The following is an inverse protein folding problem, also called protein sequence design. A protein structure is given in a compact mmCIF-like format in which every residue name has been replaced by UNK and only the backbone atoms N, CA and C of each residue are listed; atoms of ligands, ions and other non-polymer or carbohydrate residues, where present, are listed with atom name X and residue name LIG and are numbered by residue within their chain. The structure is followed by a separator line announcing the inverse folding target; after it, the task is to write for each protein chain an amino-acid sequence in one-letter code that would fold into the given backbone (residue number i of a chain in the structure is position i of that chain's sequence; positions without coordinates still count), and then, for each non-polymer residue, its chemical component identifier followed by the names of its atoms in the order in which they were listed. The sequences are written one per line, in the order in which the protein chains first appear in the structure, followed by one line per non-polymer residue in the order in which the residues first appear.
data_IF_467384890717
#
_entry.id   IF_467384890717
#
_cell.length_a   1.000
_cell.length_b   1.000
_cell.length_c   1.000
_cell.angle_alpha   90.00
_cell.angle_beta   90.00
_cell.angle_gamma   90.00
#
_symmetry.space_group_name_H-M   'P 1'
#
loop_
_entity.id
_entity.type
_entity.pdbx_description
1 polymer ?
#
# COMPACT_ATOMS: atom_id res chain seq x y z
N UNK A 1 -3.27 34.91 38.90
CA UNK A 1 -2.46 33.86 39.08
C UNK A 1 -1.07 34.19 38.71
N UNK A 2 0.21 34.36 39.29
CA UNK A 2 1.33 34.68 38.32
C UNK A 2 2.01 33.62 38.45
N UNK A 3 3.12 33.51 37.27
CA UNK A 3 3.25 32.69 36.33
C UNK A 3 4.83 31.71 37.61
N UNK A 4 4.34 30.15 37.45
CA UNK A 4 5.15 29.32 37.98
C UNK A 4 6.45 29.39 37.15
N UNK A 5 7.76 30.15 38.27
CA UNK A 5 9.24 29.29 38.09
C UNK A 5 9.48 28.09 38.50
N UNK A 6 10.19 27.28 37.25
CA UNK A 6 10.54 26.12 37.74
C UNK A 6 12.38 26.41 38.76
N UNK A 7 12.34 25.78 40.21
CA UNK A 7 13.57 25.52 40.74
C UNK A 7 14.37 24.86 40.05
N UNK A 8 15.55 25.61 40.40
CA UNK A 8 16.79 24.63 39.53
C UNK A 8 17.10 23.19 40.83
N UNK A 9 17.25 22.19 40.58
CA UNK A 9 17.26 21.19 41.07
C UNK A 9 18.96 21.06 41.76
N UNK A 10 19.24 21.66 43.01
CA UNK A 10 20.54 21.31 43.97
C UNK A 10 21.27 19.61 43.73
N UNK A 11 22.57 19.72 43.59
CA UNK A 11 23.04 18.93 43.28
C UNK A 11 23.48 18.28 44.47
N UNK A 12 23.54 16.88 44.83
CA UNK A 12 23.70 16.42 46.43
C UNK A 12 24.73 15.53 45.97
N UNK A 13 26.01 16.05 46.78
CA UNK A 13 27.32 15.49 46.47
C UNK A 13 27.27 14.03 47.39
N UNK A 14 27.23 12.84 46.94
CA UNK A 14 27.86 11.64 47.28
C UNK A 14 28.90 11.04 47.70
N UNK A 15 29.66 10.77 48.41
CA UNK A 15 30.79 10.83 48.84
C UNK A 15 31.43 9.10 48.65
N UNK A 16 32.82 8.44 48.53
CA UNK A 16 33.32 7.13 48.35
C UNK A 16 33.38 6.21 46.72
N UNK A 17 34.36 6.19 46.71
CA UNK A 17 35.99 5.67 47.05
C UNK A 17 36.58 5.24 46.28
N UNK A 18 38.13 6.12 46.05
CA UNK A 18 38.99 6.14 45.29
C UNK A 18 39.34 4.70 44.83
N UNK A 19 39.12 4.90 43.58
CA UNK A 19 40.02 3.55 42.61
C UNK A 19 41.16 4.69 41.72
N UNK A 20 42.15 4.34 42.31
CA UNK A 20 43.29 5.17 41.46
C UNK A 20 43.78 4.09 40.09
N UNK A 21 43.45 4.80 38.96
CA UNK A 21 43.36 4.20 37.86
C UNK A 21 45.21 4.80 37.25
N UNK A 22 45.50 4.47 36.75
CA UNK A 22 47.31 5.36 36.22
C UNK A 22 47.26 6.04 35.09
N UNK A 23 47.27 7.67 35.56
CA UNK A 23 47.35 8.81 34.99
C UNK A 23 48.42 8.54 33.51
N UNK A 24 47.59 8.46 32.89
CA UNK A 24 48.13 8.50 31.62
C UNK A 24 48.09 9.98 31.03
N UNK A 25 49.31 10.83 30.40
CA UNK A 25 49.18 12.05 30.90
C UNK A 25 48.76 12.02 29.01
N UNK A 26 46.97 12.62 29.60
CA UNK A 26 46.42 13.32 27.92
C UNK A 26 47.11 14.41 27.63
N UNK A 27 48.51 14.42 26.98
CA UNK A 27 48.71 16.12 26.70
C UNK A 27 47.18 16.32 25.57
N UNK A 28 46.73 17.00 26.47
CA UNK A 28 46.16 18.36 25.27
C UNK A 28 46.66 19.65 25.36
N UNK A 29 47.15 18.69 23.92
CA UNK A 29 47.58 20.08 23.06
C UNK A 29 46.49 20.47 22.24
N UNK A 30 45.89 21.32 22.89
CA UNK A 30 45.21 22.53 22.11
C UNK A 30 45.52 22.54 20.58
N UNK A 31 45.51 21.75 19.62
CA UNK A 31 46.13 22.21 18.41
C UNK A 31 45.14 23.59 17.79
N UNK A 32 45.77 24.40 17.72
CA UNK A 32 45.22 25.61 17.08
C UNK A 32 44.41 25.03 15.55
N UNK A 33 43.15 25.42 15.60
CA UNK A 33 42.38 25.82 14.57
C UNK A 33 42.66 26.52 14.02
N UNK A 34 44.38 26.68 13.57
CA UNK A 34 44.42 27.25 12.14
C UNK A 34 43.87 27.29 10.70
N UNK A 35 43.23 28.27 10.58
CA UNK A 35 42.39 28.35 9.50
C UNK A 35 43.66 28.46 8.30
N UNK A 36 43.43 26.64 7.85
CA UNK A 36 44.73 27.00 7.08
C UNK A 36 44.06 27.22 5.62
N UNK A 37 44.56 28.87 5.75
CA UNK A 37 44.06 29.58 4.21
C UNK A 37 45.49 29.74 4.15
N UNK A 38 45.72 28.75 3.08
CA UNK A 38 47.18 28.92 2.62
C UNK A 38 48.15 28.01 2.36
N UNK A 39 47.92 26.83 2.27
CA UNK A 39 49.30 26.24 3.19
C UNK A 39 49.53 24.77 2.10
N UNK A 40 48.21 25.09 0.80
CA UNK A 40 48.04 23.77 -0.35
C UNK A 40 49.58 23.84 -1.01
N UNK A 41 50.47 25.44 -1.16
CA UNK A 41 51.36 25.11 -2.38
C UNK A 41 52.81 24.80 -1.80
N UNK A 42 52.64 24.38 -0.68
CA UNK A 42 53.83 23.29 -0.37
C UNK A 42 54.65 22.08 -0.99
N UNK A 43 54.09 21.52 -1.57
CA UNK A 43 54.17 20.20 -2.11
C UNK A 43 53.83 19.81 -3.39
N UNK A 44 53.68 21.00 -4.43
CA UNK A 44 53.55 21.19 -5.64
C UNK A 44 55.12 20.00 -6.12
N UNK A 45 54.86 19.09 -6.63
CA UNK A 45 55.70 18.85 -7.57
C UNK A 45 56.36 19.27 -8.62
N UNK A 46 57.48 19.84 -8.76
CA UNK A 46 57.67 21.05 -10.05
C UNK A 46 57.88 20.33 -11.10
N UNK A 47 57.82 19.04 -10.98
CA UNK A 47 58.05 18.22 -12.31
C UNK A 47 57.02 18.49 -13.72
N UNK A 48 56.87 19.05 -14.54
CA UNK A 48 55.02 18.87 -15.64
C UNK A 48 55.07 17.65 -15.76
N UNK A 49 56.08 16.71 -15.87
CA UNK A 49 55.56 15.30 -16.67
C UNK A 49 54.49 14.53 -15.35
N UNK A 50 55.04 14.89 -14.23
CA UNK A 50 54.49 14.03 -13.19
C UNK A 50 52.67 14.70 -13.25
N UNK A 51 52.81 16.14 -12.88
CA UNK A 51 51.36 17.12 -12.92
C UNK A 51 50.61 16.71 -13.79
N UNK A 52 50.77 16.44 -15.00
CA UNK A 52 50.36 15.94 -16.24
C UNK A 52 49.77 14.53 -15.88
N UNK A 53 50.93 13.88 -15.84
CA UNK A 53 50.20 12.36 -15.53
C UNK A 53 48.87 11.79 -14.39
N UNK A 54 49.49 12.73 -13.23
CA UNK A 54 48.24 13.10 -12.10
C UNK A 54 46.93 13.34 -12.74
N UNK A 55 47.19 14.91 -13.24
CA UNK A 55 45.83 15.10 -14.30
C UNK A 55 45.10 14.17 -15.27
N UNK A 56 46.15 13.14 -15.87
CA UNK A 56 44.99 12.28 -16.61
C UNK A 56 44.36 11.36 -15.38
N UNK A 57 45.20 10.62 -14.49
CA UNK A 57 44.87 10.10 -13.78
C UNK A 57 43.22 10.30 -13.00
N UNK A 58 43.53 11.79 -12.39
CA UNK A 58 41.94 12.47 -12.03
C UNK A 58 40.86 12.50 -13.30
N UNK A 59 41.66 12.75 -14.68
CA UNK A 59 40.80 13.02 -15.51
C UNK A 59 39.72 11.60 -15.56
N UNK A 60 40.38 10.60 -15.78
CA UNK A 60 40.11 9.18 -15.77
C UNK A 60 39.06 8.97 -14.93
N UNK A 61 39.25 9.38 -13.42
CA UNK A 61 38.27 9.02 -12.45
C UNK A 61 37.20 9.80 -12.37
N UNK A 62 36.90 11.32 -12.58
CA UNK A 62 36.20 12.18 -13.31
C UNK A 62 35.35 11.38 -14.21
N UNK A 63 35.75 11.15 -14.88
CA UNK A 63 35.02 10.73 -16.21
C UNK A 63 33.92 9.62 -15.84
N UNK A 64 35.12 8.20 -15.09
CA UNK A 64 34.02 7.50 -14.69
C UNK A 64 33.40 7.74 -13.32
N UNK A 65 33.65 8.60 -12.55
CA UNK A 65 32.67 9.23 -11.67
C UNK A 65 31.54 9.65 -12.18
N UNK A 66 31.14 10.46 -13.40
CA UNK A 66 30.29 11.18 -14.10
C UNK A 66 29.64 9.70 -14.73
N UNK A 67 30.00 8.99 -15.10
CA UNK A 67 29.17 7.83 -16.03
C UNK A 67 28.44 6.88 -14.58
N UNK A 68 28.88 6.96 -13.62
CA UNK A 68 28.21 6.21 -12.32
C UNK A 68 26.98 7.05 -11.95
N UNK A 69 27.50 7.98 -11.77
CA UNK A 69 26.55 9.30 -11.61
C UNK A 69 25.15 9.52 -12.23
N UNK A 70 25.41 9.28 -13.65
CA UNK A 70 23.92 9.37 -14.31
C UNK A 70 23.93 8.09 -14.65
N UNK A 71 24.30 7.01 -14.21
CA UNK A 71 23.71 5.84 -14.29
C UNK A 71 22.80 5.96 -12.91
N UNK A 72 23.29 6.10 -11.74
CA UNK A 72 22.28 6.56 -10.40
C UNK A 72 21.17 7.21 -10.16
N UNK A 73 21.27 8.78 -11.37
CA UNK A 73 20.56 9.39 -11.63
C UNK A 73 19.15 8.72 -12.40
N UNK A 74 19.63 8.23 -13.39
CA UNK A 74 18.62 7.69 -14.12
C UNK A 74 17.90 6.52 -13.28
N UNK A 75 19.00 5.31 -12.03
CA UNK A 75 18.28 4.84 -11.67
C UNK A 75 17.00 5.57 -10.41
N UNK A 76 17.55 6.72 -10.17
CA UNK A 76 16.69 7.18 -8.87
C UNK A 76 15.14 7.54 -9.53
N UNK A 77 14.83 7.40 -10.53
CA UNK A 77 13.67 7.62 -10.95
C UNK A 77 12.64 9.37 -10.84
N UNK A 78 11.62 8.96 -10.89
CA UNK A 78 10.58 10.23 -10.35
C UNK A 78 9.87 9.84 -9.13
N UNK A 79 10.75 11.25 -8.24
CA UNK A 79 10.40 10.86 -6.55
C UNK A 79 8.61 10.88 -6.72
N UNK A 80 7.84 11.24 -7.43
CA UNK A 80 6.31 10.89 -7.04
C UNK A 80 5.77 10.17 -7.07
N UNK A 81 6.47 9.80 -8.96
CA UNK A 81 5.37 8.37 -9.94
C UNK A 81 6.50 6.98 -9.90
N UNK A 82 7.46 7.54 -9.34
CA UNK A 82 8.05 6.07 -9.88
C UNK A 82 8.63 5.73 -10.94
N UNK A 83 8.65 4.56 -11.20
CA UNK A 83 8.79 3.70 -12.68
C UNK A 83 7.28 3.28 -12.55
N UNK A 84 6.64 3.77 -13.47
CA UNK A 84 5.09 2.81 -14.09
C UNK A 84 5.25 1.46 -14.24
N UNK A 85 4.29 0.59 -13.00
CA UNK A 85 4.37 -0.98 -13.48
C UNK A 85 2.57 -0.86 -13.64
N UNK A 86 2.48 -2.64 -14.25
CA UNK A 86 1.47 -2.92 -14.93
C UNK A 86 0.34 -2.48 -14.06
N UNK A 87 0.54 -2.92 -12.25
CA UNK A 87 -0.04 -2.74 -11.24
C UNK A 87 -0.52 -1.16 -10.84
N UNK A 88 0.21 -0.36 -11.53
CA UNK A 88 0.32 1.15 -10.82
C UNK A 88 -1.17 1.38 -12.14
N UNK A 89 -0.68 1.34 -13.19
CA UNK A 89 -1.39 1.59 -14.04
C UNK A 89 -2.87 1.06 -14.22
N UNK A 90 -3.13 0.00 -13.78
CA UNK A 90 -4.44 -0.35 -13.69
C UNK A 90 -5.22 0.44 -12.57
N UNK A 91 -4.40 1.17 -11.78
CA UNK A 91 -5.51 1.65 -10.70
C UNK A 91 -6.41 3.30 -11.48
N UNK A 92 -6.18 3.18 -12.45
CA UNK A 92 -7.05 3.87 -13.43
C UNK A 92 -8.49 3.36 -14.39
N UNK A 93 -7.93 2.18 -14.65
CA UNK A 93 -9.65 1.63 -14.46
C UNK A 93 -10.17 0.70 -13.72
N UNK A 94 -9.43 0.38 -12.36
CA UNK A 94 -9.94 -0.60 -11.28
C UNK A 94 -9.68 -2.20 -11.35
N UNK A 95 -9.32 -2.13 -12.74
CA UNK A 95 -9.56 -3.55 -12.88
C UNK A 95 -8.01 -4.34 -13.09
N UNK A 96 -7.76 -5.67 -12.15
CA UNK A 96 -6.69 -6.06 -12.53
C UNK A 96 -5.67 -6.03 -13.86
N UNK A 97 -4.41 -5.93 -13.85
CA UNK A 97 -3.71 -6.12 -15.13
C UNK A 97 -4.29 -8.04 -15.67
N UNK A 98 -3.95 -7.81 -16.89
CA UNK A 98 -4.23 -9.35 -17.73
C UNK A 98 -2.63 -10.20 -16.55
N UNK A 99 -2.72 -11.75 -16.25
CA UNK A 99 -1.38 -11.82 -15.62
C UNK A 99 -0.30 -12.12 -16.88
N UNK A 100 0.68 -11.77 -15.70
CA UNK A 100 1.92 -11.91 -16.58
C UNK A 100 2.47 -13.93 -16.61
N UNK A 101 2.70 -14.54 -17.81
CA UNK A 101 3.15 -16.00 -18.01
C UNK A 101 4.29 -15.97 -17.36
N UNK A 102 4.94 -15.33 -17.19
CA UNK A 102 6.73 -15.30 -16.93
C UNK A 102 6.50 -15.55 -14.74
N UNK A 103 5.52 -14.41 -14.57
CA UNK A 103 5.58 -14.38 -13.11
C UNK A 103 4.57 -15.00 -12.29
N UNK A 104 4.76 -16.10 -11.19
CA UNK A 104 4.02 -17.10 -10.33
C UNK A 104 3.47 -16.42 -9.22
N UNK A 105 2.60 -14.96 -9.65
CA UNK A 105 2.20 -14.72 -9.12
C UNK A 105 0.54 -14.56 -8.97
N UNK A 106 0.01 -14.81 -7.54
CA UNK A 106 -1.47 -15.24 -7.74
C UNK A 106 -2.06 -14.11 -8.10
N UNK A 107 -3.03 -14.96 -9.02
CA UNK A 107 -4.34 -13.63 -9.91
C UNK A 107 -4.96 -12.86 -8.74
N UNK A 108 -4.94 -11.83 -9.35
CA UNK A 108 -5.39 -10.37 -8.27
C UNK A 108 -7.08 -10.66 -8.11
N UNK A 109 -7.59 -10.38 -7.34
CA UNK A 109 -9.43 -10.96 -7.43
C UNK A 109 -10.12 -9.25 -7.84
N UNK A 110 -11.23 -9.85 -8.63
CA UNK A 110 -11.65 -9.07 -8.95
C UNK A 110 -12.85 -8.23 -8.32
N UNK A 111 -13.04 -6.85 -8.20
CA UNK A 111 -14.55 -6.07 -7.97
C UNK A 111 -15.14 -5.33 -8.60
N UNK A 112 -16.20 -5.34 -8.50
CA UNK A 112 -17.08 -4.67 -8.99
C UNK A 112 -17.56 -3.32 -8.51
N UNK A 113 -18.27 -2.46 -8.77
CA UNK A 113 -18.46 -1.36 -8.05
C UNK A 113 -19.39 -1.56 -7.24
N UNK A 114 -19.08 -0.60 -5.72
CA UNK A 114 -19.15 -0.76 -4.18
C UNK A 114 -18.34 -1.83 -3.54
N UNK A 115 -17.71 -2.17 -4.07
CA UNK A 115 -16.64 -2.80 -3.88
C UNK A 115 -17.32 -4.71 -3.69
N UNK A 116 -17.84 -4.72 -4.20
CA UNK A 116 -18.76 -6.51 -4.54
C UNK A 116 -17.77 -7.24 -5.15
N UNK A 117 -17.66 -8.62 -4.94
CA UNK A 117 -17.13 -9.51 -5.73
C UNK A 117 -18.17 -10.05 -6.52
N UNK A 118 -17.50 -10.56 -7.40
CA UNK A 118 -18.37 -11.38 -8.77
C UNK A 118 -19.23 -12.66 -8.34
N UNK A 119 -18.49 -13.08 -7.59
CA UNK A 119 -19.21 -15.04 -7.64
C UNK A 119 -19.93 -14.82 -6.51
N UNK A 120 -19.80 -13.51 -5.32
CA UNK A 120 -21.03 -12.81 -4.36
C UNK A 120 -22.02 -12.60 -5.22
N UNK A 121 -21.83 -11.86 -6.37
CA UNK A 121 -23.37 -11.33 -6.67
C UNK A 121 -24.00 -12.41 -7.72
N UNK A 122 -23.04 -13.10 -8.05
CA UNK A 122 -23.72 -14.60 -8.71
C UNK A 122 -24.13 -15.30 -7.63
N UNK A 123 -23.88 -15.51 -6.67
CA UNK A 123 -24.52 -16.30 -5.54
C UNK A 123 -25.52 -15.42 -5.34
N UNK A 124 -25.94 -14.55 -5.03
CA UNK A 124 -26.74 -13.78 -4.16
C UNK A 124 -28.28 -13.46 -5.30
N UNK A 125 -27.67 -13.03 -7.05
CA UNK A 125 -28.62 -13.62 -7.79
C UNK A 125 -29.37 -15.23 -7.85
N UNK A 126 -28.47 -16.25 -7.87
CA UNK A 126 -29.47 -17.34 -7.44
C UNK A 126 -30.00 -17.69 -5.99
N UNK A 127 -29.90 -16.83 -4.75
CA UNK A 127 -30.07 -16.99 -3.96
C UNK A 127 -31.69 -16.38 -4.54
N UNK A 128 -31.63 -15.03 -5.07
CA UNK A 128 -32.68 -14.37 -5.01
C UNK A 128 -33.57 -14.80 -6.31
N UNK A 129 -33.24 -15.80 -6.69
CA UNK A 129 -33.95 -16.61 -8.13
C UNK A 129 -34.91 -17.64 -7.10
N UNK A 130 -34.11 -18.72 -6.63
CA UNK A 130 -34.75 -19.42 -5.44
C UNK A 130 -35.80 -19.00 -4.61
N UNK A 131 -35.57 -17.42 -3.80
CA UNK A 131 -36.85 -17.03 -2.52
C UNK A 131 -37.70 -16.27 -3.13
N UNK A 132 -38.13 -16.03 -5.10
CA UNK A 132 -38.88 -15.26 -5.65
C UNK A 132 -39.71 -16.04 -6.02
N UNK A 133 -40.55 -17.17 -5.27
CA UNK A 133 -41.71 -18.25 -5.49
C UNK A 133 -42.67 -17.89 -5.75
N UNK A 134 -43.45 -18.28 -6.63
CA UNK A 134 -45.48 -17.70 -6.75
C UNK A 134 -45.64 -17.83 -5.35
N UNK A 135 -46.98 -17.69 -5.20
CA UNK A 135 -47.76 -17.13 -3.87
C UNK A 135 -48.53 -18.83 -3.80
N UNK A 136 -48.98 -19.36 -4.50
CA UNK A 136 -49.51 -20.38 -4.57
C UNK A 136 -48.66 -21.56 -4.18
N UNK A 137 -47.50 -21.60 -4.74
CA UNK A 137 -45.99 -22.86 -4.11
C UNK A 137 -46.11 -22.45 -2.49
N UNK A 138 -46.26 -20.96 -2.10
CA UNK A 138 -46.08 -20.42 -0.33
C UNK A 138 -47.54 -20.92 0.08
N UNK A 139 -48.45 -20.62 -0.42
CA UNK A 139 -49.88 -20.73 0.36
C UNK A 139 -50.16 -23.20 0.71
N UNK A 140 -49.23 -23.74 -0.31
CA UNK A 140 -49.89 -24.90 -0.31
C UNK A 140 -48.76 -25.15 1.08
N UNK A 141 -47.81 -24.34 1.32
CA UNK A 141 -46.69 -24.60 2.60
C UNK A 141 -47.94 -24.07 3.84
N UNK A 142 -48.55 -23.22 3.67
CA UNK A 142 -49.38 -22.17 4.96
C UNK A 142 -50.32 -23.03 5.51
N UNK A 143 -50.37 -24.21 4.90
CA UNK A 143 -51.88 -24.83 5.22
C UNK A 143 -51.60 -25.76 6.54
N UNK A 144 -50.28 -25.67 7.01
CA UNK A 144 -49.62 -26.29 8.17
C UNK A 144 -49.58 -25.17 9.13
N UNK A 145 -50.21 -23.69 9.00
CA UNK A 145 -49.28 -22.75 10.32
C UNK A 145 -50.66 -22.31 10.89
N UNK A 146 -50.50 -22.39 12.36
CA UNK A 146 -51.78 -21.98 13.24
C UNK A 146 -52.06 -20.41 12.67
N UNK A 147 -53.72 -20.55 12.62
CA UNK A 147 -54.33 -19.54 12.22
C UNK A 147 -54.18 -18.44 13.46
N UNK A 148 -54.11 -17.65 13.00
CA UNK A 148 -54.19 -16.45 14.75
C UNK A 148 -55.61 -15.48 14.26
N UNK A 149 -55.98 -14.39 15.94
CA UNK A 149 -57.40 -14.20 15.89
C UNK A 149 -57.34 -13.01 14.96
N UNK A 150 -55.98 -11.94 14.25
CA UNK A 150 -56.00 -11.22 13.57
C UNK A 150 -56.23 -11.71 12.21
N UNK A 151 -56.80 -12.38 11.31
CA UNK A 151 -56.46 -13.22 10.39
C UNK A 151 -57.97 -13.13 9.27
N UNK A 152 -58.39 -12.42 10.48
CA UNK A 152 -60.32 -12.27 10.23
C UNK A 152 -60.36 -11.07 9.97
N UNK A 153 -59.55 -9.74 10.03
CA UNK A 153 -59.55 -8.74 9.69
C UNK A 153 -59.36 -8.82 8.19
N UNK A 154 -59.93 -8.25 7.23
CA UNK A 154 -59.95 -7.87 5.88
C UNK A 154 -60.51 -6.54 5.64
N UNK A 155 -59.45 -5.97 5.38
CA UNK A 155 -58.89 -4.54 5.22
C UNK A 155 -60.06 -4.06 4.08
N UNK A 156 -61.06 -3.55 4.35
CA UNK A 156 -61.68 -2.63 3.56
C UNK A 156 -61.23 -2.19 2.22
N UNK A 157 -60.42 -2.45 1.81
CA UNK A 157 -60.09 -1.48 -0.03
C UNK A 157 -60.33 -2.58 -0.97
N UNK A 158 -62.18 -3.09 -1.23
CA UNK A 158 -62.32 -3.39 -2.33
C UNK A 158 -62.57 -2.81 -3.66
N UNK A 159 -62.13 -1.49 -3.90
CA UNK A 159 -62.03 -0.44 -4.50
C UNK A 159 -60.86 -0.02 -5.69
N UNK A 160 -59.81 -1.36 -6.15
CA UNK A 160 -58.53 -0.71 -6.64
C UNK A 160 -58.82 -1.30 -7.76
N UNK A 161 -58.94 -1.04 -8.73
CA UNK A 161 -58.39 -1.97 -10.52
C UNK A 161 -59.51 -3.18 -10.65
N UNK A 162 -59.03 -3.33 -12.35
CA UNK A 162 -59.94 -5.03 -12.77
C UNK A 162 -58.91 -5.75 -11.95
N UNK A 163 -59.42 -6.68 -11.36
CA UNK A 163 -58.89 -7.79 -11.20
C UNK A 163 -57.49 -8.45 -12.29
N UNK A 164 -56.58 -8.65 -11.99
CA UNK A 164 -55.11 -8.77 -12.90
C UNK A 164 -55.88 -10.40 -13.74
N UNK A 165 -56.04 -10.36 -14.65
CA UNK A 165 -56.20 -11.87 -15.41
C UNK A 165 -55.29 -12.35 -14.52
N UNK A 166 -55.79 -14.34 -14.44
CA UNK A 166 -55.57 -15.50 -13.33
C UNK A 166 -54.36 -16.23 -15.00
N UNK A 167 -52.97 -15.52 -14.87
CA UNK A 167 -52.12 -16.37 -15.91
C UNK A 167 -52.01 -17.70 -15.50
N UNK A 168 -51.68 -18.76 -16.21
CA UNK A 168 -51.51 -19.99 -15.99
C UNK A 168 -50.02 -19.77 -14.99
N UNK A 169 -49.96 -21.22 -14.75
CA UNK A 169 -49.31 -21.56 -13.81
C UNK A 169 -47.73 -21.47 -14.54
N UNK A 170 -47.59 -21.66 -16.00
CA UNK A 170 -46.72 -22.39 -17.30
C UNK A 170 -45.89 -20.49 -17.31
N UNK A 171 -47.46 -19.65 -17.91
CA UNK A 171 -47.00 -18.39 -18.18
C UNK A 171 -46.00 -17.55 -16.76
N UNK A 172 -46.75 -17.79 -15.71
CA UNK A 172 -46.28 -17.06 -14.84
C UNK A 172 -44.39 -17.59 -14.51
N UNK A 173 -44.13 -19.04 -14.31
CA UNK A 173 -42.42 -19.13 -14.46
C UNK A 173 -42.00 -18.69 -15.61
N UNK A 174 -43.06 -18.30 -16.78
CA UNK A 174 -42.15 -18.24 -18.13
C UNK A 174 -41.57 -16.43 -18.09
N UNK A 175 -42.92 -15.96 -17.23
CA UNK A 175 -42.49 -13.78 -16.83
C UNK A 175 -41.39 -14.07 -15.81
N UNK A 176 -41.16 -15.17 -14.84
CA UNK A 176 -40.50 -14.72 -13.43
C UNK A 176 -39.11 -14.87 -14.31
N UNK A 177 -38.77 -16.00 -15.36
CA UNK A 177 -37.23 -16.28 -15.81
C UNK A 177 -36.97 -15.09 -16.37
N UNK A 178 -37.89 -14.50 -17.64
CA UNK A 178 -37.61 -13.23 -18.06
C UNK A 178 -37.39 -12.34 -17.19
N UNK A 179 -38.43 -11.72 -16.62
CA UNK A 179 -38.35 -11.06 -15.19
C UNK A 179 -36.70 -11.09 -14.52
N UNK A 180 -36.64 -12.16 -13.78
CA UNK A 180 -34.90 -12.65 -12.99
C UNK A 180 -33.93 -12.43 -14.20
N UNK A 181 -34.16 -12.60 -15.64
CA UNK A 181 -32.84 -12.13 -16.77
C UNK A 181 -32.29 -10.63 -16.67
N UNK A 182 -33.72 -10.08 -17.34
CA UNK A 182 -33.91 -8.55 -16.91
C UNK A 182 -33.47 -7.62 -15.48
N UNK A 183 -33.58 -8.64 -14.03
CA UNK A 183 -33.32 -8.08 -13.15
C UNK A 183 -32.17 -8.39 -13.52
N UNK A 184 -31.35 -9.35 -13.53
CA UNK A 184 -29.81 -9.55 -13.70
C UNK A 184 -29.00 -8.72 -14.12
N UNK A 185 -29.55 -8.54 -15.86
CA UNK A 185 -28.74 -7.29 -16.54
C UNK A 185 -28.86 -6.37 -16.31
N UNK A 186 -29.89 -5.61 -15.48
CA UNK A 186 -29.95 -4.47 -14.90
C UNK A 186 -28.96 -4.55 -13.94
N UNK A 187 -29.22 -5.21 -12.80
CA UNK A 187 -27.68 -5.55 -11.61
C UNK A 187 -26.78 -5.40 -11.92
N UNK A 188 -25.87 -5.95 -13.38
CA UNK A 188 -24.87 -6.32 -13.98
C UNK A 188 -24.47 -4.70 -14.47
N UNK A 189 -25.41 -4.03 -14.81
CA UNK A 189 -24.93 -2.93 -15.23
C UNK A 189 -24.80 -1.71 -14.39
N UNK A 190 -25.68 -1.45 -13.08
CA UNK A 190 -25.68 -0.75 -11.90
C UNK A 190 -24.42 -1.13 -11.13
N UNK A 191 -23.70 -2.28 -11.44
CA UNK A 191 -23.07 -3.10 -10.44
C UNK A 191 -21.49 -2.96 -11.14
N UNK A 192 -21.30 -2.54 -12.94
CA UNK A 192 -20.01 -1.94 -13.62
C UNK A 192 -19.52 -0.87 -13.09
N UNK A 193 -18.01 -1.75 -13.08
CA UNK A 193 -17.28 -0.18 -12.26
C UNK A 193 -17.31 0.96 -13.54
N UNK A 194 -17.31 0.42 -14.80
CA UNK A 194 -17.00 1.68 -15.92
C UNK A 194 -17.80 2.21 -15.85
N UNK A 195 -19.11 1.98 -15.26
CA UNK A 195 -19.94 3.59 -14.86
C UNK A 195 -19.92 4.02 -13.36
N UNK A 196 -19.02 3.80 -12.82
CA UNK A 196 -18.69 4.75 -11.38
C UNK A 196 -17.59 5.47 -11.79
N UNK A 197 -18.30 6.28 -10.44
CA UNK A 197 -17.10 7.51 -9.95
C UNK A 197 -15.61 6.77 -9.71
N UNK A 198 -14.63 7.76 -9.94
CA UNK A 198 -13.44 8.31 -9.68
C UNK A 198 -13.43 7.44 -7.48
N UNK A 199 -14.38 7.94 -7.47
CA UNK A 199 -14.36 7.68 -5.70
C UNK A 199 -14.70 6.13 -5.69
N UNK A 200 -15.11 5.91 -6.34
CA UNK A 200 -15.61 4.31 -6.34
C UNK A 200 -14.43 3.43 -6.61
N UNK A 201 -14.03 3.85 -8.32
CA UNK A 201 -12.22 3.60 -8.34
C UNK A 201 -11.50 3.13 -7.38
N UNK A 202 -11.67 4.57 -6.67
CA UNK A 202 -10.57 4.55 -5.66
C UNK A 202 -11.10 3.78 -4.19
N UNK A 203 -12.15 3.28 -4.00
CA UNK A 203 -12.84 2.20 -2.94
C UNK A 203 -11.77 0.79 -3.71
N UNK A 204 -12.58 0.51 -5.01
CA UNK A 204 -11.70 -0.75 -5.76
C UNK A 204 -10.45 -0.93 -5.31
N UNK A 205 -9.83 0.03 -5.61
CA UNK A 205 -7.96 -0.07 -5.36
C UNK A 205 -7.37 -0.08 -4.48
N UNK A 206 -8.57 0.56 -3.33
CA UNK A 206 -8.14 0.11 -1.68
C UNK A 206 -8.57 -1.51 -1.34
N UNK A 207 -9.36 -2.20 -1.69
CA UNK A 207 -9.44 -3.40 -1.50
C UNK A 207 -8.78 -4.08 -2.38
N UNK A 208 -8.15 -4.33 -3.32
CA UNK A 208 -6.94 -4.59 -4.13
C UNK A 208 -5.64 -4.48 -3.47
N UNK A 209 -5.63 -3.29 -2.80
CA UNK A 209 -4.03 -3.07 -1.94
C UNK A 209 -4.35 -3.99 -0.69
N UNK A 210 -5.40 -4.16 -0.26
CA UNK A 210 -5.55 -4.85 0.93
C UNK A 210 -5.03 -6.56 0.63
N UNK A 211 -5.44 -6.65 -0.69
CA UNK A 211 -5.68 -8.13 -1.32
C UNK A 211 -4.13 -8.64 -1.64
N UNK A 212 -3.50 -7.83 -1.84
CA UNK A 212 -2.53 -7.49 -2.70
C UNK A 212 -1.03 -7.81 -1.65
N UNK A 213 -1.06 -6.48 -0.59
CA UNK A 213 -0.01 -6.60 -0.14
C UNK A 213 -0.18 -6.70 1.62
N UNK A 214 -1.84 -6.91 1.89
CA UNK A 214 -2.13 -7.84 2.91
C UNK A 214 -1.38 -8.92 4.09
N UNK A 215 -0.99 -8.74 4.54
CA UNK A 215 0.21 -9.60 5.57
C UNK A 215 -0.92 -10.61 5.65
N UNK A 216 -2.11 -11.00 6.10
CA UNK A 216 -3.15 -12.09 6.02
C UNK A 216 -2.83 -12.84 4.26
N UNK A 217 -2.82 -12.59 3.18
CA UNK A 217 -2.10 -13.35 2.04
C UNK A 217 -0.69 -13.57 1.72
N UNK A 218 0.26 -12.47 1.93
CA UNK A 218 1.11 -12.67 1.69
C UNK A 218 2.44 -13.22 2.64
N UNK A 219 1.70 -14.11 4.09
CA UNK A 219 2.53 -14.47 5.02
C UNK A 219 2.25 -16.06 4.53
N UNK A 220 1.08 -16.46 3.65
CA UNK A 220 0.96 -17.78 2.89
C UNK A 220 1.86 -17.73 2.02
N UNK A 221 2.65 -16.74 1.23
CA UNK A 221 3.41 -16.78 -0.70
C UNK A 221 4.97 -16.80 -0.03
N UNK A 222 5.66 -16.14 1.17
CA UNK A 222 6.28 -15.21 1.15
C UNK A 222 7.18 -15.79 2.76
N UNK A 223 8.31 -16.01 3.04
CA UNK A 223 8.95 -16.07 3.77
C UNK A 223 9.53 -15.28 5.09
N UNK A 224 9.38 -15.95 6.42
CA UNK A 224 9.56 -14.47 7.52
C UNK A 224 10.32 -14.00 6.96
N UNK A 225 10.66 -12.66 7.73
CA UNK A 225 12.21 -11.88 8.03
C UNK A 225 13.05 -12.54 7.90
N UNK A 226 14.21 -12.31 7.47
CA UNK A 226 15.87 -12.67 7.56
C UNK A 226 16.00 -12.55 8.98
N UNK A 227 16.76 -13.82 9.78
CA UNK A 227 17.40 -13.40 10.73
C UNK A 227 18.48 -11.76 11.04
N UNK A 228 19.36 -11.31 12.26
CA UNK A 228 20.19 -10.87 12.13
C UNK A 228 21.34 -10.90 11.85
N UNK A 229 22.33 -10.58 11.38
CA UNK A 229 23.52 -11.30 10.62
C UNK A 229 24.13 -11.59 12.01
N UNK A 230 24.93 -12.79 12.28
CA UNK A 230 25.70 -13.40 13.58
C UNK A 230 26.56 -12.74 13.49
N UNK A 231 27.62 -12.28 14.73
CA UNK A 231 28.17 -11.65 14.74
C UNK A 231 29.48 -11.74 14.34
N UNK A 232 30.84 -11.16 13.91
CA UNK A 232 31.64 -11.15 13.38
C UNK A 232 32.65 -12.16 14.24
N UNK A 233 33.43 -13.61 13.82
CA UNK A 233 33.66 -14.75 14.42
C UNK A 233 32.35 -15.59 15.65
N UNK A 234 31.28 -15.16 15.50
CA UNK A 234 30.15 -16.32 15.89
C UNK A 234 30.12 -17.84 15.12
N UNK A 235 30.22 -19.25 15.57
CA UNK A 235 29.81 -20.21 15.33
C UNK A 235 28.58 -20.23 14.80
N UNK A 236 27.86 -19.93 14.94
CA UNK A 236 26.38 -19.88 15.21
C UNK A 236 25.67 -19.78 13.51
N UNK A 237 25.25 -20.94 13.24
CA UNK A 237 24.57 -21.04 12.20
C UNK A 237 23.08 -20.80 12.00
N UNK A 238 22.39 -20.03 11.54
CA UNK A 238 21.10 -20.15 11.34
C UNK A 238 20.03 -21.16 10.75
N UNK A 239 19.16 -21.20 11.48
CA UNK A 239 18.31 -22.91 10.85
C UNK A 239 17.67 -22.39 9.67
N UNK A 240 17.52 -23.15 8.57
CA UNK A 240 16.82 -23.20 6.98
C UNK A 240 14.88 -22.20 7.60
N UNK A 241 15.11 -21.40 7.00
CA UNK A 241 14.15 -20.27 6.97
C UNK A 241 13.18 -20.95 6.05
N UNK A 242 11.99 -21.19 6.60
CA UNK A 242 10.82 -21.76 6.00
C UNK A 242 10.86 -21.36 4.73
N UNK A 243 10.16 -21.65 3.96
CA UNK A 243 8.98 -21.25 2.88
C UNK A 243 8.10 -20.16 2.96
N UNK A 244 7.42 -20.23 3.49
CA UNK A 244 6.34 -19.37 4.25
C UNK A 244 6.51 -19.21 6.06
N UNK A 245 5.74 -17.94 6.12
CA UNK A 245 5.95 -17.31 7.05
C UNK A 245 4.50 -17.98 7.85
N UNK A 246 3.54 -18.99 7.75
CA UNK A 246 2.40 -18.84 8.83
C UNK A 246 2.44 -19.63 9.99
N UNK A 247 4.04 -20.47 9.98
CA UNK A 247 4.07 -20.84 11.34
C UNK A 247 4.73 -20.31 11.94
N UNK A 248 5.66 -19.08 12.17
CA UNK A 248 6.05 -18.11 12.53
C UNK A 248 5.13 -17.28 13.44
N UNK A 249 3.67 -17.13 12.54
CA UNK A 249 2.79 -15.84 12.97
C UNK A 249 1.38 -16.48 13.58
N UNK A 250 0.96 -15.88 14.84
CA UNK A 250 -0.29 -15.78 15.39
C UNK A 250 -1.48 -15.91 14.66
N UNK A 251 -2.64 -16.23 14.22
CA UNK A 251 -3.85 -16.42 13.87
C UNK A 251 -4.56 -14.53 14.08
N UNK A 252 -4.89 -14.07 12.82
CA UNK A 252 -5.47 -13.08 13.15
C UNK A 252 -6.69 -13.33 12.95
N UNK A 253 -7.21 -12.01 13.36
CA UNK A 253 -8.83 -12.01 13.78
C UNK A 253 -9.58 -11.48 12.44
N UNK A 254 -8.74 -10.85 11.33
CA UNK A 254 -9.53 -9.94 10.64
C UNK A 254 -8.12 -9.01 9.35
N UNK A 255 -8.82 -9.04 8.63
CA UNK A 255 -7.85 -8.96 7.34
C UNK A 255 -7.25 -7.63 7.54
N UNK A 256 -5.76 -8.02 7.57
CA UNK A 256 -4.28 -6.45 7.49
C UNK A 256 -4.80 -5.95 7.09
N UNK A 257 -5.04 -4.19 6.96
CA UNK A 257 -5.65 -3.32 6.77
C UNK A 257 -4.38 -2.24 6.51
N UNK A 258 -3.57 -2.34 8.31
CA UNK A 258 -2.87 -1.41 8.80
C UNK A 258 -1.19 -1.45 8.72
N UNK A 259 -0.64 -2.49 7.81
CA UNK A 259 0.15 -2.35 7.42
C UNK A 259 1.11 -1.66 6.60
N UNK A 260 2.35 -1.25 7.02
CA UNK A 260 3.42 -0.43 6.20
C UNK A 260 3.07 -0.22 4.79
N UNK A 261 3.01 -1.92 4.46
CA UNK A 261 2.97 -2.08 2.77
C UNK A 261 1.54 -2.10 2.10
N UNK A 262 0.34 -1.84 2.60
CA UNK A 262 -0.89 -1.98 2.05
C UNK A 262 -1.24 0.04 2.36
N UNK A 263 -1.15 0.12 3.64
CA UNK A 263 -0.87 1.86 3.47
C UNK A 263 0.18 2.58 2.49
N UNK A 264 1.53 2.23 1.89
CA UNK A 264 2.29 2.40 1.11
C UNK A 264 1.14 2.17 -0.41
N UNK A 265 0.87 1.13 -0.66
CA UNK A 265 -0.33 0.81 -1.90
C UNK A 265 -1.25 2.32 -2.09
N UNK A 266 -1.75 2.46 -0.77
CA UNK A 266 -3.01 2.84 -1.27
C UNK A 266 -2.67 4.43 -1.04
N UNK A 267 -1.56 4.78 -0.68
CA UNK A 267 -0.66 5.69 -0.83
C UNK A 267 -0.40 6.49 -2.23
N UNK A 268 0.04 4.95 -2.73
CA UNK A 268 0.49 5.38 -4.52
C UNK A 268 -0.82 5.67 -4.96
N UNK A 269 -2.10 4.89 -4.79
CA UNK A 269 -2.88 5.25 -5.82
C UNK A 269 -3.28 6.40 -5.87
N UNK A 270 -3.64 7.09 -4.43
CA UNK A 270 -3.72 8.47 -4.20
C UNK A 270 -3.03 9.22 -5.03
N UNK A 271 -1.70 8.91 -4.76
CA UNK A 271 -1.08 10.30 -5.29
C UNK A 271 -1.30 9.83 -6.88
N UNK A 272 -0.90 9.21 -7.32
CA UNK A 272 -1.06 9.16 -8.39
C UNK A 272 -2.66 9.74 -9.32
N UNK A 273 -3.87 9.48 -8.87
CA UNK A 273 -4.99 10.00 -8.84
C UNK A 273 -4.60 11.44 -8.83
N UNK A 274 -4.23 12.14 -8.04
CA UNK A 274 -4.05 13.11 -7.55
C UNK A 274 -3.54 14.06 -7.95
N UNK A 275 -2.36 13.48 -8.49
CA UNK A 275 -1.05 13.83 -9.55
C UNK A 275 -1.49 13.96 -11.11
N UNK A 276 -2.30 12.67 -11.47
CA UNK A 276 -3.11 13.12 -12.72
C UNK A 276 -4.16 14.46 -12.95
N UNK A 277 -4.56 14.35 -11.71
CA UNK A 277 -5.64 15.42 -11.84
C UNK A 277 -5.06 16.89 -11.94
N UNK A 278 -3.86 17.17 -11.20
CA UNK A 278 -2.79 18.18 -11.11
C UNK A 278 -2.07 18.54 -12.77
N UNK A 279 -2.00 17.52 -13.13
CA UNK A 279 -1.04 17.59 -14.63
C UNK A 279 -2.48 18.31 -15.83
N UNK A 280 -3.56 17.87 -15.18
CA UNK A 280 -4.55 17.73 -16.31
C UNK A 280 -5.26 19.37 -16.26
N UNK A 281 -5.97 19.47 -14.87
CA UNK A 281 -6.69 20.46 -14.62
C UNK A 281 -6.53 21.02 -13.65
N UNK A 282 -5.49 20.85 -12.68
CA UNK A 282 -5.42 21.37 -11.33
C UNK A 282 -3.94 22.40 -11.41
N UNK A 283 -3.61 22.93 -12.23
CA UNK A 283 -2.43 23.75 -12.83
C UNK A 283 -2.43 24.85 -11.62
N UNK A 284 -3.65 25.32 -11.44
CA UNK A 284 -3.69 26.64 -10.59
C UNK A 284 -4.17 26.16 -8.97
N UNK A 285 -4.37 24.97 -8.71
CA UNK A 285 -4.95 24.70 -7.58
C UNK A 285 -3.56 24.48 -6.41
N UNK A 286 -3.18 25.21 -5.88
CA UNK A 286 -2.46 25.32 -4.61
C UNK A 286 -2.48 24.65 -3.13
N UNK A 287 -3.84 24.21 -3.28
CA UNK A 287 -4.03 23.44 -2.04
C UNK A 287 -4.32 22.03 -2.04
N UNK A 288 -4.42 21.01 -3.17
CA UNK A 288 -4.13 20.07 -3.64
C UNK A 288 -2.55 19.74 -4.59
N UNK A 289 -1.85 20.55 -4.56
CA UNK A 289 -0.35 20.71 -4.60
C UNK A 289 0.10 20.36 -3.26
N UNK A 290 -0.06 21.17 -1.98
CA UNK A 290 0.12 21.02 -0.77
C UNK A 290 -0.35 19.67 -0.39
N UNK A 291 -1.58 19.06 -0.25
CA UNK A 291 -1.79 17.78 -0.21
C UNK A 291 -0.85 17.11 -1.05
N UNK A 292 -0.41 17.00 -2.10
CA UNK A 292 0.38 16.19 -3.14
C UNK A 292 1.34 16.28 -2.10
N UNK A 293 2.18 16.71 -2.00
CA UNK A 293 3.49 16.87 -0.84
C UNK A 293 3.36 15.95 -0.17
N UNK A 294 2.34 16.62 1.04
CA UNK A 294 1.76 15.57 1.83
C UNK A 294 1.65 14.03 2.12
N UNK A 295 1.16 13.52 1.34
CA UNK A 295 0.78 12.48 0.95
C UNK A 295 2.26 11.59 0.76
N UNK A 296 2.93 11.64 -0.57
CA UNK A 296 4.63 11.45 -1.33
C UNK A 296 5.52 11.98 0.47
N UNK A 297 5.44 13.12 1.00
CA UNK A 297 5.96 12.61 2.16
C UNK A 297 5.77 11.93 3.41
N UNK A 298 4.43 11.45 3.45
CA UNK A 298 3.68 10.46 4.58
C UNK A 298 4.48 8.99 3.95
N UNK A 299 4.39 9.18 2.47
CA UNK A 299 4.47 7.26 2.10
C UNK A 299 6.15 7.42 2.22
N UNK A 300 6.93 8.15 1.83
CA UNK A 300 8.65 8.17 2.30
C UNK A 300 9.05 7.93 3.74
N UNK A 301 8.03 8.54 4.79
CA UNK A 301 8.45 7.88 5.99
C UNK A 301 8.24 6.62 6.64
N UNK A 302 7.09 6.15 5.86
CA UNK A 302 6.37 4.58 5.55
C UNK A 302 7.50 3.60 5.08
N UNK A 303 7.94 4.36 3.99
CA UNK A 303 9.00 3.30 2.83
C UNK A 303 10.16 3.21 4.15
N UNK A 304 11.11 4.34 4.41
CA UNK A 304 11.97 4.47 5.49
C UNK A 304 11.67 3.15 6.54
N UNK A 305 10.50 3.57 7.14
CA UNK A 305 9.84 2.31 8.41
C UNK A 305 10.15 0.94 7.35
N UNK A 306 9.56 0.69 6.65
CA UNK A 306 9.40 -0.92 6.37
C UNK A 306 10.57 -1.27 5.99
N UNK A 307 11.98 -0.29 5.38
CA UNK A 307 12.61 -0.63 4.83
C UNK A 307 13.73 -1.37 6.33
N UNK A 308 14.41 -0.29 7.44
CA UNK A 308 14.38 -0.99 8.67
C UNK A 308 13.83 -1.94 9.34
N UNK A 309 12.56 -2.05 8.83
CA UNK A 309 12.10 -3.11 9.45
C UNK A 309 12.26 -4.55 9.21
N UNK A 310 12.23 -4.38 7.85
CA UNK A 310 12.42 -5.64 6.98
C UNK A 310 13.46 -6.01 6.49
N UNK A 311 14.61 -5.19 7.14
CA UNK A 311 15.94 -5.18 6.37
C UNK A 311 16.42 -5.51 4.30
N UNK A 312 15.08 -5.23 3.64
CA UNK A 312 14.92 -5.25 2.39
C UNK A 312 14.61 -6.52 1.93
N UNK A 313 14.55 -7.11 3.15
CA UNK A 313 13.80 -8.58 2.62
C UNK A 313 12.42 -8.97 1.51
N UNK A 314 12.14 -9.77 1.50
CA UNK A 314 11.11 -10.01 0.24
C UNK A 314 10.19 -9.96 0.39
N UNK A 315 9.72 -9.14 1.40
CA UNK A 315 8.42 -8.34 1.28
C UNK A 315 8.52 -6.77 1.31
N UNK A 316 9.59 -6.58 1.63
CA UNK A 316 10.45 -5.46 0.89
C UNK A 316 10.53 -5.24 -0.90
N UNK A 317 10.96 -6.22 -1.28
CA UNK A 317 11.29 -5.65 -2.58
C UNK A 317 9.56 -6.32 -3.30
N UNK A 318 8.80 -7.16 -2.50
CA UNK A 318 7.57 -7.17 -3.49
C UNK A 318 6.97 -6.21 -2.91
N UNK A 319 6.54 -5.43 -2.50
CA UNK A 319 6.26 -3.57 -2.19
C UNK A 319 6.98 -2.81 -3.08
N UNK A 320 8.06 -3.17 -3.39
CA UNK A 320 8.59 -2.26 -4.18
C UNK A 320 8.74 -1.92 -5.68
N UNK A 321 9.14 -3.44 -6.43
CA UNK A 321 8.81 -3.84 -7.65
C UNK A 321 7.60 -3.79 -8.23
N UNK A 322 6.36 -4.31 -7.41
CA UNK A 322 5.13 -4.17 -7.75
C UNK A 322 4.50 -2.93 -7.30
N UNK A 323 4.62 -1.88 -6.99
CA UNK A 323 4.15 -0.09 -6.94
C UNK A 323 5.67 0.26 -8.11
N UNK A 324 6.71 -0.18 -8.51
CA UNK A 324 7.69 0.37 -9.07
C UNK A 324 7.93 1.47 -8.46
N UNK A 325 8.57 1.69 -6.79
CA UNK A 325 9.08 2.75 -6.03
C UNK A 325 10.46 2.61 -6.37
N UNK A 326 10.91 3.53 -6.65
CA UNK A 326 12.47 3.81 -6.99
C UNK A 326 13.24 4.13 -5.55
N UNK A 327 14.89 4.64 -5.65
CA UNK A 327 15.04 5.78 -4.59
C UNK A 327 15.22 6.62 -4.25
N UNK A 328 14.62 6.98 -5.62
CA UNK A 328 14.51 8.87 -5.22
C UNK A 328 12.90 8.79 -4.62
N UNK A 329 11.84 7.63 -4.61
CA UNK A 329 10.69 8.29 -3.78
C UNK A 329 10.47 8.15 -2.22
N UNK A 330 12.16 7.92 -1.60
CA UNK A 330 12.01 7.34 -0.27
C UNK A 330 13.16 8.46 0.17
N UNK A 331 14.68 8.25 -0.50
CA UNK A 331 15.95 8.56 -0.02
C UNK A 331 16.36 10.12 -0.50
N UNK A 332 16.83 10.54 0.63
CA UNK A 332 17.00 11.72 0.63
C UNK A 332 15.55 12.97 0.95
N UNK A 333 15.99 14.16 0.41
CA UNK A 333 14.67 15.37 0.02
C UNK A 333 14.35 15.05 -0.83
N UNK A 334 12.77 15.03 -0.64
CA UNK A 334 11.53 15.40 -1.84
C UNK A 334 11.03 16.70 -1.89
N UNK A 335 12.03 17.48 -3.26
CA UNK A 335 10.95 18.55 -3.47
C UNK A 335 9.84 18.89 -4.67
N UNK A 336 9.02 19.50 -4.01
CA UNK A 336 7.87 19.00 -5.21
C UNK A 336 7.41 20.67 -6.04
#
# INVERSE_FOLDING_TARGET
MPPRIPNSWCLRASSAPQFTLPLRPFSATTAPLAKSSGRSNKKRTHDPYILAQQARKKAANLSRRADIEAVRVAAMGDPVRGIPTPFVESFATGKPPPPDPEKKTPAEKEYLNYSIKPNLLKSQLKQSEKLAVPLDQVKKDERSAPRYPWDQFKPAYENVGPAPEILSAEEIEVQRKKDHERAAEAIQRITALGNGSSKNRMKVNVARCIDTFGRHNTDRTMPPRAPPLPAVNSKDTHALRPATNVAATAKRIGPDTGSSEVQIAILTAKIKTLADFLATRGKGDKHNKRNLRLLVHRRQKLLQYLRRKERGGPRWQHCIETLGLTEGTWQGEISL
#
